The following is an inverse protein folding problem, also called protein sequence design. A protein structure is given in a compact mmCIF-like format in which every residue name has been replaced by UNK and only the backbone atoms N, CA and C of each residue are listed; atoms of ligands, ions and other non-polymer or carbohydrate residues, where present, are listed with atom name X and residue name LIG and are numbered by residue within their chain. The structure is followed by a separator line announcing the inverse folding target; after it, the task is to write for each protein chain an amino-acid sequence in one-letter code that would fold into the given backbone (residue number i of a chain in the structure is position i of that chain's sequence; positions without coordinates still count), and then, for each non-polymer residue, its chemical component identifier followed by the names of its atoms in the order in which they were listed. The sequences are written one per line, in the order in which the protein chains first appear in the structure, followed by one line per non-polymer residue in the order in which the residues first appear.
data_IF_554931790665
#
_entry.id   IF_554931790665
#
_cell.length_a   1.000
_cell.length_b   1.000
_cell.length_c   1.000
_cell.angle_alpha   90.00
_cell.angle_beta   90.00
_cell.angle_gamma   90.00
#
_symmetry.space_group_name_H-M   'P 1'
#
loop_
_entity.id
_entity.type
_entity.pdbx_description
1 polymer ?
#
# COMPACT_ATOMS: atom_id res chain seq x y z
N UNK A 1 -10.10 -0.80 29.72
CA UNK A 1 -10.35 -1.08 28.55
C UNK A 1 -11.32 -0.19 27.32
N UNK A 2 -11.16 0.36 26.82
CA UNK A 2 -11.44 1.37 25.92
C UNK A 2 -12.52 0.65 25.02
N UNK A 3 -14.01 1.28 25.41
CA UNK A 3 -15.38 0.61 24.13
C UNK A 3 -14.22 1.04 22.82
N UNK A 4 -14.61 -0.17 21.88
CA UNK A 4 -14.21 0.34 20.39
C UNK A 4 -15.20 1.20 20.29
N UNK A 5 -14.48 2.48 19.45
CA UNK A 5 -15.23 3.17 18.53
C UNK A 5 -16.00 2.76 17.31
N UNK A 6 -17.24 2.80 17.25
CA UNK A 6 -18.03 3.01 16.12
C UNK A 6 -17.77 3.14 14.77
N UNK A 7 -17.60 2.87 14.04
CA UNK A 7 -17.50 3.16 12.34
C UNK A 7 -17.64 4.60 12.44
N UNK A 8 -17.16 5.64 11.71
CA UNK A 8 -18.43 7.17 11.00
C UNK A 8 -18.37 6.40 9.94
N UNK A 9 -19.13 6.87 9.12
CA UNK A 9 -19.82 6.66 8.04
C UNK A 9 -20.69 8.60 7.56
N UNK A 10 -19.61 8.99 6.48
CA UNK A 10 -20.24 10.29 6.16
C UNK A 10 -22.24 10.74 5.82
N UNK A 11 -22.53 11.16 5.95
CA UNK A 11 -24.40 11.45 5.73
C UNK A 11 -24.09 11.31 4.03
N UNK A 12 -23.43 11.63 3.17
CA UNK A 12 -23.47 11.51 1.88
C UNK A 12 -22.59 10.15 0.98
N UNK A 13 -21.98 9.41 2.02
CA UNK A 13 -21.19 7.97 1.69
C UNK A 13 -22.29 7.14 1.65
N UNK A 14 -22.26 6.42 -0.03
CA UNK A 14 -23.35 4.81 -0.29
C UNK A 14 -22.25 3.83 0.28
N UNK A 15 -23.12 3.28 1.02
CA UNK A 15 -22.64 1.86 1.52
C UNK A 15 -23.38 1.12 1.69
N UNK A 16 -23.47 0.00 0.67
CA UNK A 16 -24.47 -1.27 0.50
C UNK A 16 -24.44 -1.68 1.33
N UNK A 17 -25.44 -2.57 1.26
CA UNK A 17 -25.90 -3.95 2.11
C UNK A 17 -24.89 -4.81 2.12
N UNK A 18 -24.54 -5.61 3.61
CA UNK A 18 -23.88 -6.44 3.16
C UNK A 18 -22.27 -6.34 3.52
N UNK A 19 -21.69 -5.00 3.54
CA UNK A 19 -20.66 -4.32 3.82
C UNK A 19 -20.39 -4.16 5.28
N UNK A 20 -18.91 -4.93 5.33
CA UNK A 20 -18.62 -4.71 6.74
C UNK A 20 -17.51 -3.70 6.75
N UNK A 21 -17.49 -2.89 7.99
CA UNK A 21 -17.02 -2.02 8.58
C UNK A 21 -16.11 -2.45 9.46
N UNK A 22 -14.49 -2.31 10.20
CA UNK A 22 -14.18 -2.62 11.64
C UNK A 22 -14.09 -1.43 12.18
N UNK A 23 -14.03 -1.48 13.30
CA UNK A 23 -14.23 -0.29 14.46
C UNK A 23 -13.61 1.06 14.19
N UNK A 24 -14.11 2.00 14.62
CA UNK A 24 -12.72 3.14 14.54
C UNK A 24 -12.41 3.30 12.83
N UNK A 25 -12.92 2.68 12.17
CA UNK A 25 -12.92 2.83 10.81
C UNK A 25 -13.94 4.19 10.42
N UNK A 26 -13.55 5.70 9.58
CA UNK A 26 -13.78 6.60 8.78
C UNK A 26 -14.27 6.40 7.62
N UNK A 27 -15.33 6.69 6.76
CA UNK A 27 -15.81 6.51 5.41
C UNK A 27 -16.20 8.16 5.37
N UNK A 28 -15.57 8.89 4.71
CA UNK A 28 -15.74 10.30 3.97
C UNK A 28 -16.70 10.65 3.12
N UNK A 29 -17.27 11.86 2.31
CA UNK A 29 -18.19 11.80 1.96
C UNK A 29 -18.10 11.62 0.18
N UNK A 30 -19.00 11.44 -0.44
CA UNK A 30 -19.11 10.90 -1.52
C UNK A 30 -18.23 9.55 -2.11
N UNK A 31 -18.13 8.73 -0.71
CA UNK A 31 -17.75 7.29 -0.90
C UNK A 31 -18.80 6.48 -0.93
N UNK A 32 -18.48 5.37 -1.78
CA UNK A 32 -19.00 4.19 -2.99
C UNK A 32 -18.65 2.94 -2.53
N UNK A 33 -19.25 2.48 -1.43
CA UNK A 33 -18.90 0.94 -1.14
C UNK A 33 -19.54 0.14 -1.55
N UNK A 34 -19.07 -0.97 -2.62
CA UNK A 34 -20.76 -2.11 -2.75
C UNK A 34 -20.29 -2.92 -2.06
N UNK A 35 -21.64 -3.73 -2.40
CA UNK A 35 -22.03 -5.16 -1.30
C UNK A 35 -20.80 -5.71 -1.64
N UNK A 36 -20.71 -6.75 0.36
CA UNK A 36 -19.97 -7.67 0.38
C UNK A 36 -18.23 -7.15 0.31
N UNK A 37 -18.48 -6.12 0.50
CA UNK A 37 -16.86 -5.12 0.82
C UNK A 37 -17.00 -5.79 2.15
N UNK A 38 -15.17 -5.92 2.76
CA UNK A 38 -14.89 -6.05 4.00
C UNK A 38 -13.75 -4.77 4.26
N UNK A 39 -13.73 -4.15 5.26
CA UNK A 39 -12.55 -3.20 5.50
C UNK A 39 -12.72 -3.17 6.91
N UNK A 40 -11.17 -3.51 7.56
CA UNK A 40 -10.58 -3.78 9.19
C UNK A 40 -11.14 -2.51 9.46
N UNK A 41 -10.82 -2.85 10.80
CA UNK A 41 -10.51 -1.41 12.00
C UNK A 41 -9.32 -0.36 11.69
N UNK A 42 -9.51 1.10 12.51
CA UNK A 42 -9.09 2.03 12.29
C UNK A 42 -8.53 2.58 11.34
N UNK A 43 -9.54 2.10 9.94
CA UNK A 43 -9.23 2.63 8.50
C UNK A 43 -9.27 4.23 8.31
N UNK A 44 -8.80 4.84 7.07
CA UNK A 44 -9.91 5.85 6.54
C UNK A 44 -10.12 5.70 5.14
N UNK A 45 -11.01 5.84 4.35
CA UNK A 45 -11.92 6.05 3.34
C UNK A 45 -11.90 7.10 3.11
N UNK A 46 -11.23 7.81 2.30
CA UNK A 46 -11.26 9.62 1.11
C UNK A 46 -12.14 9.57 0.70
N UNK A 47 -12.71 11.02 0.81
CA UNK A 47 -14.01 11.33 -0.31
C UNK A 47 -13.73 10.88 -1.44
N UNK A 48 -15.07 10.84 -2.66
CA UNK A 48 -15.26 10.30 -3.65
C UNK A 48 -14.00 8.72 -4.06
N UNK A 49 -14.07 8.54 -2.90
CA UNK A 49 -13.52 6.78 -3.37
C UNK A 49 -14.61 5.86 -3.81
N UNK A 50 -14.33 5.08 -4.72
CA UNK A 50 -15.51 4.22 -4.91
C UNK A 50 -14.43 2.68 -4.48
N UNK A 51 -15.11 1.68 -3.96
CA UNK A 51 -14.57 0.29 -3.34
C UNK A 51 -15.84 -1.12 -3.71
N UNK A 52 -15.04 -1.72 -4.65
CA UNK A 52 -16.19 -2.61 -5.65
C UNK A 52 -16.31 -3.59 -4.45
N UNK A 53 -17.42 -4.32 -5.57
CA UNK A 53 -17.87 -5.88 -4.50
C UNK A 53 -16.32 -6.78 -3.85
N UNK A 54 -17.15 -7.01 -2.98
CA UNK A 54 -16.20 -7.95 -2.38
C UNK A 54 -14.88 -8.15 -2.29
N UNK A 55 -14.15 -6.61 -2.47
CA UNK A 55 -12.95 -6.29 -2.02
C UNK A 55 -12.76 -6.24 -0.52
N UNK A 56 -11.21 -7.06 0.12
CA UNK A 56 -10.75 -6.82 1.21
C UNK A 56 -10.04 -6.08 1.45
N UNK A 57 -10.28 -5.24 2.67
CA UNK A 57 -9.02 -4.15 3.20
C UNK A 57 -8.71 -4.56 4.45
N UNK A 58 -7.73 -4.78 5.06
CA UNK A 58 -7.00 -5.41 6.13
C UNK A 58 -7.44 -3.49 7.43
N UNK A 59 -6.37 -4.06 7.78
CA UNK A 59 -6.27 -3.24 9.40
C UNK A 59 -5.42 -1.77 9.29
N UNK A 60 -5.80 -0.69 9.78
CA UNK A 60 -5.00 0.48 9.43
C UNK A 60 -4.66 0.94 8.23
N UNK A 61 -6.04 0.77 7.32
CA UNK A 61 -5.18 1.33 5.91
C UNK A 61 -6.21 2.53 5.58
N UNK A 62 -5.04 3.26 4.43
CA UNK A 62 -5.63 4.63 4.67
C UNK A 62 -5.41 5.04 2.97
N UNK A 63 -7.12 5.37 2.58
CA UNK A 63 -7.17 5.46 1.54
C UNK A 63 -7.57 7.39 1.09
N UNK A 64 -6.62 7.70 0.47
CA UNK A 64 -6.94 9.13 0.32
C UNK A 64 -8.04 9.16 -1.05
N UNK A 65 -8.71 10.61 -1.33
CA UNK A 65 -9.54 10.97 -2.42
C UNK A 65 -9.40 10.46 -3.36
N UNK A 66 -10.46 9.95 -4.15
CA UNK A 66 -10.59 9.49 -5.24
C UNK A 66 -9.88 8.36 -5.65
N UNK A 67 -9.96 7.21 -5.00
CA UNK A 67 -9.09 6.21 -4.97
C UNK A 67 -9.85 5.08 -5.51
N UNK A 68 -9.88 4.54 -6.71
CA UNK A 68 -11.04 3.63 -7.45
C UNK A 68 -10.13 2.27 -7.01
N UNK A 69 -10.66 1.47 -6.29
CA UNK A 69 -10.84 -0.08 -6.37
C UNK A 69 -11.61 -1.10 -6.79
N UNK A 70 -10.83 -1.84 -8.18
CA UNK A 70 -12.01 -2.53 -8.87
C UNK A 70 -12.27 -3.76 -7.82
N UNK A 71 -13.06 -4.76 -8.05
CA UNK A 71 -13.22 -6.08 -7.84
C UNK A 71 -12.14 -6.85 -8.30
N UNK A 72 -11.37 -7.65 -7.22
CA UNK A 72 -10.25 -8.62 -7.53
C UNK A 72 -9.17 -7.98 -6.61
N UNK A 73 -9.55 -6.99 -5.82
CA UNK A 73 -8.34 -6.67 -4.88
C UNK A 73 -8.72 -6.69 -3.39
N UNK A 74 -7.38 -7.33 -2.58
CA UNK A 74 -7.09 -7.18 -1.72
C UNK A 74 -5.89 -6.63 -1.28
N UNK A 75 -6.05 -5.75 -0.02
CA UNK A 75 -5.48 -5.56 0.41
C UNK A 75 -4.83 -5.16 2.21
N UNK A 76 -3.59 -5.63 2.19
CA UNK A 76 -3.04 -6.16 3.66
C UNK A 76 -2.94 -5.06 4.22
N UNK A 77 -2.47 -5.02 5.32
CA UNK A 77 -2.99 -4.06 7.11
C UNK A 77 -1.68 -2.84 6.66
N UNK A 78 -2.15 -1.50 6.90
CA UNK A 78 -0.98 -0.50 6.94
C UNK A 78 -0.73 0.25 5.80
N UNK A 79 -1.37 -0.19 4.60
CA UNK A 79 -1.28 0.18 3.43
C UNK A 79 -1.54 1.46 3.32
N UNK A 80 -1.11 2.02 2.74
CA UNK A 80 -1.18 3.52 1.51
C UNK A 80 -1.75 3.63 0.53
N UNK A 81 -2.88 4.07 0.15
CA UNK A 81 -3.33 4.32 -1.22
C UNK A 81 -3.63 5.89 -1.25
N UNK A 82 -2.65 6.76 -2.01
CA UNK A 82 -2.96 8.11 -2.25
C UNK A 82 -3.91 8.46 -3.23
N UNK A 83 -4.13 9.67 -3.45
CA UNK A 83 -5.11 10.04 -4.11
C UNK A 83 -5.03 10.15 -5.56
N UNK A 84 -6.27 9.28 -5.61
CA UNK A 84 -6.05 8.95 -7.40
C UNK A 84 -5.49 8.14 -7.91
N UNK A 85 -5.51 6.87 -7.26
CA UNK A 85 -4.68 5.62 -7.57
C UNK A 85 -5.79 4.75 -8.10
N UNK A 86 -5.65 4.27 -9.25
CA UNK A 86 -6.94 3.25 -10.11
C UNK A 86 -6.32 1.88 -10.05
N UNK A 87 -7.00 1.15 -9.41
CA UNK A 87 -7.01 -0.52 -9.87
C UNK A 87 -7.51 -0.77 -11.58
N UNK A 88 -6.80 -1.83 -11.85
CA UNK A 88 -7.45 -2.51 -12.71
C UNK A 88 -7.58 -3.81 -12.71
N UNK A 89 -8.38 -4.87 -13.23
CA UNK A 89 -9.69 -6.01 -12.72
C UNK A 89 -9.30 -6.48 -14.65
N UNK A 90 -9.24 -6.34 -15.26
CA UNK A 90 -9.25 -6.41 -16.91
C UNK A 90 -7.30 -6.40 -17.57
N UNK A 91 -7.16 -7.39 -18.33
CA UNK A 91 -6.09 -7.03 -19.45
C UNK A 91 -6.56 -6.69 -20.46
N UNK A 92 -7.69 -7.25 -21.28
CA UNK A 92 -8.19 -6.83 -22.39
C UNK A 92 -9.78 -6.12 -22.93
N UNK A 93 -9.75 -5.40 -21.64
CA UNK A 93 -11.06 -4.49 -21.91
C UNK A 93 -12.12 -4.57 -23.06
N UNK A 94 -13.53 -5.42 -23.03
CA UNK A 94 -13.81 -4.60 -24.29
C UNK A 94 -15.43 -4.23 -23.98
N UNK A 95 -15.77 -3.34 -24.53
CA UNK A 95 -17.59 -2.72 -24.22
C UNK A 95 -18.71 -4.09 -24.14
N UNK A 96 -17.94 -4.70 -25.88
CA UNK A 96 -18.77 -5.47 -26.60
C UNK A 96 -18.67 -7.01 -26.51
N UNK A 97 -19.62 -7.95 -26.26
CA UNK A 97 -19.58 -9.28 -25.98
C UNK A 97 -18.59 -9.70 -26.93
N UNK A 98 -18.25 -11.19 -27.25
CA UNK A 98 -17.64 -11.86 -28.18
C UNK A 98 -18.05 -11.35 -29.60
N UNK A 99 -19.23 -11.50 -29.82
CA UNK A 99 -20.43 -11.54 -31.32
C UNK A 99 -20.39 -10.36 -31.58
N UNK A 100 -20.19 -9.02 -30.78
CA UNK A 100 -20.48 -8.22 -30.48
C UNK A 100 -22.27 -7.70 -30.95
N UNK A 101 -23.12 -8.59 -30.06
CA UNK A 101 -24.00 -8.19 -30.32
C UNK A 101 -24.75 -7.38 -28.80
N UNK A 102 -23.78 -7.59 -28.46
CA UNK A 102 -24.19 -6.60 -26.88
C UNK A 102 -23.72 -6.05 -25.95
N UNK A 103 -23.56 -5.60 -24.71
CA UNK A 103 -22.41 -5.18 -24.40
C UNK A 103 -21.84 -6.31 -23.42
N UNK A 104 -20.91 -6.37 -22.87
CA UNK A 104 -20.34 -7.54 -22.34
C UNK A 104 -20.49 -7.03 -20.93
N UNK A 105 -20.67 -8.10 -19.86
CA UNK A 105 -20.99 -8.18 -17.96
C UNK A 105 -19.54 -7.22 -17.90
N UNK A 106 -19.93 -6.16 -16.55
CA UNK A 106 -19.34 -5.67 -15.47
C UNK A 106 -19.40 -6.49 -14.39
N UNK A 107 -19.54 -7.36 -14.30
CA UNK A 107 -19.80 -8.01 -12.85
C UNK A 107 -18.42 -8.91 -12.37
N UNK A 108 -18.28 -9.22 -11.40
CA UNK A 108 -17.23 -9.69 -11.10
C UNK A 108 -17.44 -10.96 -12.09
N UNK A 109 -16.58 -11.51 -12.51
CA UNK A 109 -16.36 -13.27 -12.97
C UNK A 109 -15.80 -14.15 -12.13
N UNK A 110 -15.62 -15.45 -12.79
CA UNK A 110 -14.44 -15.92 -12.31
C UNK A 110 -12.95 -16.16 -12.67
N UNK A 111 -13.34 -15.38 -14.54
CA UNK A 111 -12.31 -14.61 -14.61
C UNK A 111 -11.68 -13.20 -14.31
N UNK A 112 -11.96 -12.89 -13.24
CA UNK A 112 -11.37 -11.21 -12.64
C UNK A 112 -10.35 -11.98 -11.95
N UNK A 113 -9.22 -11.03 -12.49
CA UNK A 113 -7.73 -11.58 -11.51
C UNK A 113 -7.79 -10.42 -10.62
N UNK A 114 -7.14 -11.13 -9.73
CA UNK A 114 -6.67 -11.19 -8.04
C UNK A 114 -5.64 -10.31 -8.16
N UNK A 115 -5.82 -8.78 -7.50
CA UNK A 115 -4.66 -8.39 -7.39
C UNK A 115 -4.25 -8.10 -5.95
N UNK A 116 -2.97 -8.50 -5.04
CA UNK A 116 -2.90 -8.39 -3.60
C UNK A 116 -1.71 -7.44 -3.17
N UNK A 117 -2.24 -6.65 -2.23
CA UNK A 117 -1.25 -5.69 -1.75
C UNK A 117 -0.94 -6.61 -0.37
N UNK A 118 0.37 -6.98 0.12
CA UNK A 118 1.29 -7.38 1.00
C UNK A 118 0.85 -5.98 2.27
N UNK A 119 1.06 -6.35 3.40
CA UNK A 119 0.99 -5.56 4.42
C UNK A 119 2.16 -4.05 4.21
N UNK A 120 1.84 -2.70 4.57
CA UNK A 120 2.75 -2.06 4.28
C UNK A 120 2.54 -1.10 3.48
N UNK A 121 2.06 -1.66 2.06
CA UNK A 121 2.37 -1.12 0.66
C UNK A 121 2.04 0.32 0.52
N UNK A 122 2.40 1.24 -0.06
CA UNK A 122 2.97 2.47 -0.43
C UNK A 122 2.41 2.56 -1.73
N UNK A 123 1.30 3.24 -2.09
CA UNK A 123 1.19 3.88 -3.70
C UNK A 123 0.83 4.92 -3.70
N UNK A 124 1.75 5.91 -4.55
CA UNK A 124 1.88 6.93 -4.96
C UNK A 124 0.43 7.83 -5.49
N UNK A 125 0.34 8.47 -5.41
CA UNK A 125 -1.02 9.67 -6.09
C UNK A 125 -0.59 9.28 -7.76
N UNK A 126 -2.14 8.83 -8.28
CA UNK A 126 -2.07 8.79 -9.46
C UNK A 126 -1.22 7.84 -10.46
N UNK A 127 -1.30 6.83 -9.40
CA UNK A 127 -0.66 5.73 -9.97
C UNK A 127 -1.92 4.66 -10.20
N UNK A 128 -1.43 3.99 -11.43
CA UNK A 128 -2.22 3.11 -11.89
C UNK A 128 -1.85 1.65 -12.07
N UNK A 129 -2.47 0.30 -11.31
CA UNK A 129 -1.84 -0.81 -11.19
C UNK A 129 -2.86 -1.98 -11.89
N UNK A 130 -2.27 -2.16 -12.46
CA UNK A 130 -2.82 -3.27 -13.90
C UNK A 130 -3.15 -4.19 -12.68
N UNK A 131 -4.09 -5.58 -13.55
CA UNK A 131 -4.46 -6.70 -12.76
C UNK A 131 -4.03 -8.10 -13.01
N UNK A 132 -4.10 -8.51 -11.83
CA UNK A 132 -3.56 -9.83 -11.21
C UNK A 132 -2.19 -9.33 -11.07
N UNK A 133 -2.20 -8.86 -9.99
CA UNK A 133 -0.42 -8.04 -9.71
C UNK A 133 -0.51 -8.56 -7.89
N UNK A 134 0.90 -8.99 -7.61
CA UNK A 134 1.05 -9.02 -6.47
C UNK A 134 1.87 -7.92 -5.68
N UNK A 135 2.10 -6.88 -5.32
CA UNK A 135 2.77 -5.92 -4.66
C UNK A 135 3.23 -6.92 -2.89
N UNK A 136 4.36 -7.32 -3.10
CA UNK A 136 4.98 -7.66 -1.91
C UNK A 136 5.30 -6.70 -0.52
N UNK A 137 5.08 -6.96 0.86
CA UNK A 137 5.03 -6.55 1.41
C UNK A 137 6.10 -5.06 1.71
N UNK A 138 6.02 -4.06 2.26
CA UNK A 138 6.79 -2.64 2.19
C UNK A 138 6.82 -1.80 0.96
N UNK A 139 6.88 -2.62 0.05
CA UNK A 139 7.04 -1.90 -1.26
C UNK A 139 6.29 -0.51 -1.37
N UNK A 140 6.89 0.71 -2.14
CA UNK A 140 6.75 1.90 -2.59
C UNK A 140 6.75 2.06 -4.05
N UNK A 141 4.93 2.41 -4.42
CA UNK A 141 5.06 3.03 -5.90
C UNK A 141 5.21 4.28 -5.75
N UNK A 142 6.23 4.90 -6.77
CA UNK A 142 5.87 6.08 -6.93
C UNK A 142 5.00 6.72 -7.57
N UNK A 143 5.01 8.52 -7.45
CA UNK A 143 3.70 8.84 -8.08
C UNK A 143 3.77 8.73 -9.51
N UNK A 144 2.73 9.24 -10.17
CA UNK A 144 2.14 8.57 -11.61
C UNK A 144 2.55 7.40 -12.24
N UNK A 145 3.12 6.67 -11.71
CA UNK A 145 3.21 5.32 -11.86
C UNK A 145 2.36 3.95 -12.60
N UNK A 146 2.97 3.52 -13.29
CA UNK A 146 1.91 2.78 -14.34
C UNK A 146 2.84 0.97 -13.96
N UNK A 147 1.96 0.25 -12.97
CA UNK A 147 2.65 -0.96 -12.52
C UNK A 147 1.64 -2.39 -13.31
N UNK A 148 2.61 -2.54 -14.09
CA UNK A 148 1.86 -3.61 -15.28
C UNK A 148 2.95 -5.28 -14.57
N UNK A 149 3.43 -5.48 -13.67
CA UNK A 149 4.40 -6.45 -13.37
C UNK A 149 4.56 -6.89 -12.20
N UNK A 150 4.64 -7.94 -11.14
CA UNK A 150 4.52 -7.98 -9.46
C UNK A 150 5.62 -7.12 -8.98
N UNK A 151 5.77 -6.89 -7.81
CA UNK A 151 6.59 -5.82 -7.47
C UNK A 151 7.33 -6.31 -6.12
N UNK A 152 8.37 -6.92 -5.89
CA UNK A 152 9.01 -7.64 -4.93
C UNK A 152 9.13 -6.49 -3.70
N UNK A 153 8.88 -7.16 -2.15
CA UNK A 153 8.81 -7.01 -0.55
C UNK A 153 9.77 -5.66 -0.96
N UNK A 154 9.55 -4.45 -0.06
CA UNK A 154 10.64 -3.30 0.12
C UNK A 154 11.20 -2.67 -1.05
N UNK A 155 10.68 -2.90 -2.42
CA UNK A 155 10.92 -2.15 -3.87
C UNK A 155 10.77 -1.00 -3.54
N UNK A 156 11.52 0.09 -4.18
CA UNK A 156 10.48 0.94 -4.67
C UNK A 156 11.11 1.36 -6.26
N UNK A 157 9.85 1.17 -6.52
CA UNK A 157 9.43 1.06 -8.32
C UNK A 157 8.73 3.13 -8.47
N UNK A 158 8.77 3.30 -9.39
CA UNK A 158 8.19 4.25 -10.46
C UNK A 158 8.82 4.18 -12.00
N UNK A 159 7.81 5.23 -12.60
CA UNK A 159 7.74 5.02 -14.10
C UNK A 159 6.24 4.86 -14.85
N UNK A 160 6.50 4.98 -16.37
CA UNK A 160 5.44 3.91 -17.02
C UNK A 160 6.66 3.73 -18.23
N UNK A 161 6.38 2.13 -18.13
CA UNK A 161 5.72 1.45 -17.33
C UNK A 161 6.93 1.23 -16.34
N UNK A 162 6.40 0.84 -14.20
CA UNK A 162 7.65 1.22 -13.11
C UNK A 162 8.48 0.25 -14.01
N UNK A 163 9.61 0.32 -13.00
CA UNK A 163 10.65 -0.35 -12.74
C UNK A 163 11.35 -0.24 -11.49
N UNK A 164 11.86 -1.06 -10.93
CA UNK A 164 12.71 -1.23 -9.56
C UNK A 164 13.89 -0.22 -9.74
N UNK A 165 14.01 0.91 -8.95
CA UNK A 165 14.65 2.09 -8.48
C UNK A 165 15.22 2.27 -7.16
N UNK A 166 15.19 0.73 -6.50
CA UNK A 166 15.82 0.85 -5.15
C UNK A 166 14.88 0.05 -4.21
N UNK A 167 15.45 0.59 -2.69
CA UNK A 167 14.40 -0.22 -1.51
C UNK A 167 14.73 1.17 -0.64
N UNK A 168 13.55 0.50 0.17
CA UNK A 168 12.72 1.16 0.93
C UNK A 168 12.40 0.46 2.35
N UNK A 169 12.70 1.27 3.78
CA UNK A 169 12.48 0.47 4.77
C UNK A 169 10.98 0.29 4.95
N UNK A 170 10.71 -0.44 5.77
CA UNK A 170 9.02 -0.61 5.96
C UNK A 170 8.33 0.28 7.36
N UNK A 171 9.79 1.34 7.14
CA UNK A 171 8.92 2.83 8.23
C UNK A 171 8.57 3.79 7.06
N UNK A 172 8.91 3.49 5.46
CA UNK A 172 9.14 4.46 4.35
C UNK A 172 10.19 4.98 3.83
N UNK A 173 11.19 5.04 4.78
CA UNK A 173 12.57 6.00 4.58
C UNK A 173 13.37 5.08 3.36
N UNK A 174 13.69 5.74 2.50
CA UNK A 174 14.57 5.19 1.38
C UNK A 174 15.94 4.50 1.90
N UNK A 175 16.37 3.61 1.79
CA UNK A 175 17.16 2.81 2.33
C UNK A 175 18.64 3.12 0.92
N UNK A 176 18.42 2.72 -0.12
CA UNK A 176 18.97 2.49 -1.53
C UNK A 176 18.08 3.32 -2.73
N UNK A 177 18.96 3.90 -3.61
CA UNK A 177 18.64 4.00 -4.66
C UNK A 177 19.41 4.18 -5.68
N UNK A 178 18.85 3.21 -6.88
CA UNK A 178 19.32 2.88 -7.80
C UNK A 178 19.50 3.74 -9.33
N UNK A 179 21.18 4.12 -9.42
CA UNK A 179 21.00 5.15 -10.20
C UNK A 179 21.13 4.22 -12.12
N UNK A 180 20.56 5.05 -12.90
CA UNK A 180 19.86 4.56 -14.16
C UNK A 180 21.23 3.68 -14.84
N UNK A 181 21.03 2.50 -15.28
CA UNK A 181 21.97 1.60 -15.66
C UNK A 181 22.69 0.33 -14.39
N UNK A 182 22.12 0.89 -13.13
CA UNK A 182 22.59 -0.56 -12.28
C UNK A 182 21.37 -1.26 -12.21
N UNK A 183 21.83 -2.65 -12.42
CA UNK A 183 20.99 -4.15 -12.29
C UNK A 183 21.00 -4.57 -10.96
N UNK A 184 22.37 -4.44 -10.60
CA UNK A 184 22.53 -5.64 -9.31
C UNK A 184 23.06 -4.34 -8.06
N UNK A 185 22.87 -4.84 -7.16
CA UNK A 185 23.00 -4.01 -5.92
C UNK A 185 24.26 -5.39 -5.35
N UNK A 186 25.32 -4.77 -4.78
CA UNK A 186 25.95 -5.99 -4.16
C UNK A 186 25.64 -6.49 -2.65
N UNK A 187 25.59 -8.29 -2.65
CA UNK A 187 24.93 -8.27 -1.14
C UNK A 187 26.03 -7.91 -0.30
N UNK A 188 24.69 -7.01 1.11
CA UNK A 188 25.65 -6.96 2.13
C UNK A 188 24.07 -6.39 3.05
N UNK A 189 24.96 -5.48 3.90
CA UNK A 189 23.89 -4.89 5.01
C UNK A 189 23.64 -3.81 4.55
N UNK A 190 22.25 -3.07 5.15
CA UNK A 190 21.85 -2.22 4.82
C UNK A 190 21.08 -1.67 6.37
N UNK A 191 21.53 -0.08 6.72
CA UNK A 191 20.64 0.28 7.95
C UNK A 191 19.90 1.67 7.90
N UNK A 192 18.78 1.29 8.13
CA UNK A 192 17.62 2.56 7.95
C UNK A 192 18.07 3.51 8.89
N UNK A 193 18.34 4.49 8.37
CA UNK A 193 18.68 5.71 9.57
C UNK A 193 18.41 6.35 10.21
N UNK A 194 16.96 6.40 9.57
CA UNK A 194 15.82 7.13 10.25
C UNK A 194 15.50 5.77 11.68
N UNK A 195 15.01 4.97 11.34
CA UNK A 195 14.49 3.88 12.18
C UNK A 195 15.10 2.74 13.02
N UNK A 196 16.58 2.85 12.75
CA UNK A 196 17.53 1.52 13.06
C UNK A 196 17.31 -0.29 12.22
N UNK A 197 15.84 0.02 11.33
CA UNK A 197 15.91 -1.89 11.34
C UNK A 197 16.94 -2.01 10.37
N UNK A 198 17.95 -3.20 10.36
CA UNK A 198 18.52 -3.04 9.88
C UNK A 198 17.97 -4.42 8.61
N UNK A 199 18.47 -4.44 7.02
CA UNK A 199 17.91 -5.68 6.34
C UNK A 199 19.36 -5.94 5.66
N UNK A 200 19.66 -7.30 5.10
CA UNK A 200 20.10 -8.10 4.02
C UNK A 200 19.84 -7.82 2.74
N UNK A 201 20.81 -7.48 2.03
CA UNK A 201 20.45 -8.03 0.47
C UNK A 201 21.35 -9.25 0.31
N UNK A 202 20.24 -9.89 -0.23
CA UNK A 202 20.42 -11.59 -1.35
C UNK A 202 19.76 -11.80 -2.45
N UNK A 203 20.34 -12.17 -3.16
CA UNK A 203 19.82 -12.59 -5.12
C UNK A 203 18.83 -11.56 -5.26
N UNK A 204 19.07 -10.32 -5.34
CA UNK A 204 19.12 -9.22 -5.41
C UNK A 204 17.33 -9.15 -5.03
N UNK A 205 17.36 -9.56 -3.50
CA UNK A 205 15.95 -9.01 -2.93
C UNK A 205 16.43 -8.65 -1.06
N UNK A 206 15.99 -7.76 -0.52
CA UNK A 206 16.15 -7.48 0.62
C UNK A 206 15.28 -8.09 2.06
N UNK A 207 16.20 -8.44 2.32
CA UNK A 207 15.21 -9.56 3.96
C UNK A 207 15.59 -8.61 5.05
N UNK A 208 14.16 -8.52 5.92
CA UNK A 208 14.48 -8.11 7.10
C UNK A 208 14.95 -8.51 8.68
N UNK A 209 16.66 -8.29 9.18
CA UNK A 209 16.94 -8.27 10.00
C UNK A 209 16.58 -8.03 11.36
N UNK A 210 15.71 -7.32 11.55
CA UNK A 210 15.07 -6.50 13.32
C UNK A 210 15.80 -5.01 13.31
N UNK A 211 15.36 -4.99 14.59
CA UNK A 211 15.98 -3.43 14.87
C UNK A 211 17.35 -3.81 15.21
N UNK A 212 18.52 -2.65 15.48
CA UNK A 212 19.99 -2.99 15.72
C UNK A 212 19.46 -1.91 17.12
N UNK A 213 20.29 -2.75 18.56
CA UNK A 213 19.37 -2.13 19.86
C UNK A 213 20.38 -0.81 19.80
N UNK A 214 20.05 0.44 20.41
CA UNK A 214 20.10 1.73 20.83
C UNK A 214 21.71 1.41 21.26
N UNK A 215 23.16 1.90 21.00
CA UNK A 215 24.04 1.89 21.28
C UNK A 215 24.21 3.15 22.52
N UNK A 216 23.99 2.56 23.49
CA UNK A 216 24.41 3.12 25.05
C UNK A 216 25.41 4.14 24.74
N UNK A 217 24.95 5.66 24.68
CA UNK A 217 26.09 6.59 24.68
C UNK A 217 26.85 6.59 26.12
N UNK A 218 27.78 5.90 25.82
CA UNK A 218 28.35 5.77 27.05
C UNK A 218 29.59 6.88 26.75
N UNK A 219 29.45 7.98 26.24
CA UNK A 219 30.03 9.35 26.26
C UNK A 219 29.57 10.37 26.53
N UNK A 220 29.01 10.58 27.52
CA UNK A 220 29.14 11.73 28.51
C UNK A 220 28.79 12.16 30.20
N UNK A 221 29.85 11.41 30.45
CA UNK A 221 30.09 11.97 31.88
C UNK A 221 31.78 12.55 31.78
N UNK A 222 31.66 14.12 31.35
CA UNK A 222 32.70 14.82 31.52
C UNK A 222 32.46 15.23 32.55
N UNK A 223 33.41 15.69 33.69
CA UNK A 223 33.20 15.89 34.55
C UNK A 223 32.86 17.88 35.16
N UNK A 224 31.88 17.97 35.75
CA UNK A 224 31.55 19.52 36.25
C UNK A 224 32.88 19.88 36.82
N UNK A 225 33.67 20.89 36.96
CA UNK A 225 34.65 20.89 38.07
C UNK A 225 34.06 22.34 38.92
N UNK A 226 34.07 21.02 40.26
CA UNK A 226 33.42 22.23 41.71
C UNK A 226 34.46 23.68 41.74
N UNK A 227 33.78 24.72 42.19
CA UNK A 227 34.42 25.86 42.02
C UNK A 227 34.14 25.94 43.51
N UNK A 228 35.57 25.88 44.37
CA UNK A 228 35.83 26.25 45.12
C UNK A 228 35.67 27.70 45.59
N UNK A 229 34.80 27.85 47.14
CA UNK A 229 35.06 29.30 48.00
C UNK A 229 34.86 30.54 46.90
#
# INVERSE_FOLDING_TARGET
MSVPKPAFIHPTALVEEGVTLGAGTKVWDNVHIRRGARIGHDCIVGEKSYVAYDVVIGDFVKINASVYVCAGVEVGDFCMLSAHVVFTNDRFPRAGNEDLTGLETSDPTEETLLTQLGKGVTIGANATIGPGLKLGEFCMVGMGSVVAADVAPYSLVFGNPARHKGWVCACGHPLLRLTDGQAVIPAGELDCTRCRRAYAVKDNRLHALGRKAEKADMNNKAAIPEKAT
#
